data_IF_410670543323
#
_entry.id   IF_410670543323
#
_cell.length_a   1.000
_cell.length_b   1.000
_cell.length_c   1.000
_cell.angle_alpha   90.00
_cell.angle_beta   90.00
_cell.angle_gamma   90.00
#
_symmetry.space_group_name_H-M   'P 1'
#
loop_
_entity.id
_entity.type
_entity.pdbx_description
1 polymer ?
#
# COMPACT_ATOMS: atom_id res chain seq x y z
N UNK A 1 -20.79 -1.17 16.87
CA UNK A 1 -19.56 -2.43 16.91
C UNK A 1 -18.20 -2.04 16.08
N UNK A 2 -17.27 -2.26 16.47
CA UNK A 2 -15.74 -2.33 15.67
C UNK A 2 -15.73 -4.19 15.67
N UNK A 3 -15.16 -4.24 14.34
CA UNK A 3 -14.58 -5.30 13.86
C UNK A 3 -12.97 -5.32 14.59
N UNK A 4 -12.57 -6.90 14.63
CA UNK A 4 -12.18 -7.41 15.50
C UNK A 4 -11.46 -8.31 14.89
N UNK A 5 -10.32 -8.69 14.60
CA UNK A 5 -9.05 -10.08 14.01
C UNK A 5 -8.13 -10.09 14.99
N UNK A 6 -8.29 -10.96 15.94
CA UNK A 6 -7.09 -11.39 17.35
C UNK A 6 -6.45 -12.61 16.75
N UNK A 7 -6.96 -13.34 15.43
CA UNK A 7 -5.74 -14.30 14.50
C UNK A 7 -4.79 -13.87 14.15
N UNK A 8 -3.31 -14.38 13.88
CA UNK A 8 -2.26 -13.99 13.38
C UNK A 8 -2.90 -14.39 11.86
N UNK A 9 -3.33 -15.73 11.52
CA UNK A 9 -3.25 -16.41 10.40
C UNK A 9 -5.06 -15.69 9.18
N UNK A 10 -6.16 -15.17 10.17
CA UNK A 10 -7.17 -14.35 9.82
C UNK A 10 -6.48 -12.70 9.02
N UNK A 11 -5.26 -12.81 10.05
CA UNK A 11 -4.90 -11.13 9.66
C UNK A 11 -3.93 -10.78 8.61
N UNK A 12 -3.42 -12.11 8.13
CA UNK A 12 -2.18 -12.31 7.43
C UNK A 12 -3.38 -12.63 5.53
N UNK A 13 -4.25 -13.20 6.10
CA UNK A 13 -5.10 -13.78 4.76
C UNK A 13 -6.02 -12.41 4.28
N UNK A 14 -6.16 -11.31 5.61
CA UNK A 14 -7.20 -9.96 4.96
C UNK A 14 -5.53 -9.59 4.19
N UNK A 15 -4.44 -9.38 4.71
CA UNK A 15 -3.41 -8.73 4.39
C UNK A 15 -3.22 -9.05 2.65
N UNK A 16 -3.04 -10.87 2.52
CA UNK A 16 -2.90 -10.86 1.20
C UNK A 16 -4.73 -10.35 0.06
N UNK A 17 -5.64 -10.32 0.91
CA UNK A 17 -7.01 -10.06 -0.13
C UNK A 17 -6.70 -8.21 -0.36
N UNK A 18 -6.11 -7.29 0.81
CA UNK A 18 -6.03 -6.21 0.46
C UNK A 18 -4.76 -6.11 -0.72
N UNK A 19 -3.89 -6.57 -0.74
CA UNK A 19 -2.74 -6.74 -1.80
C UNK A 19 -3.35 -6.76 -2.76
N UNK A 20 -3.69 -7.78 -3.02
CA UNK A 20 -4.66 -8.19 -4.46
C UNK A 20 -5.61 -7.69 -4.99
N UNK A 21 -6.65 -6.70 -4.53
CA UNK A 21 -7.36 -5.88 -4.60
C UNK A 21 -6.94 -4.22 -4.82
N UNK A 22 -5.48 -4.15 -3.93
CA UNK A 22 -4.89 -2.88 -4.47
C UNK A 22 -4.06 -2.82 -5.51
N UNK A 23 -3.18 -4.15 -5.89
CA UNK A 23 -2.28 -4.09 -7.12
C UNK A 23 -2.77 -5.29 -8.06
N UNK A 24 -4.22 -5.13 -8.11
CA UNK A 24 -4.49 -6.24 -9.30
C UNK A 24 -4.46 -5.58 -10.75
N UNK A 25 -4.14 -5.99 -11.61
CA UNK A 25 -3.36 -5.43 -13.10
C UNK A 25 -4.73 -5.30 -13.75
N UNK A 26 -5.73 -5.76 -13.40
CA UNK A 26 -6.80 -5.44 -13.83
C UNK A 26 -8.41 -5.20 -13.35
N UNK A 27 -8.60 -4.68 -12.27
CA UNK A 27 -9.36 -4.22 -11.05
C UNK A 27 -10.75 -4.02 -11.43
N UNK A 28 -11.66 -4.88 -11.38
CA UNK A 28 -13.21 -5.08 -11.55
C UNK A 28 -13.38 -3.21 -10.70
N UNK A 29 -12.90 -2.94 -9.85
CA UNK A 29 -13.05 -1.28 -8.85
C UNK A 29 -11.62 -0.79 -8.83
N UNK A 30 -12.07 0.35 -10.19
CA UNK A 30 -10.58 1.05 -10.22
C UNK A 30 -10.18 2.03 -9.12
N UNK A 31 -11.23 2.18 -7.98
CA UNK A 31 -11.45 3.18 -7.07
C UNK A 31 -10.71 2.62 -5.99
N UNK A 32 -10.85 1.32 -5.48
CA UNK A 32 -9.84 0.83 -4.49
C UNK A 32 -8.67 0.61 -4.35
N UNK A 33 -7.77 1.36 -5.83
CA UNK A 33 -6.41 1.26 -5.78
C UNK A 33 -6.04 2.36 -5.07
N UNK A 34 -6.67 3.40 -5.33
CA UNK A 34 -6.35 4.90 -5.09
C UNK A 34 -7.37 4.88 -3.95
N UNK A 35 -8.11 4.41 -3.39
CA UNK A 35 -8.93 5.13 -1.91
C UNK A 35 -7.89 4.86 -1.02
N UNK A 36 -8.35 6.21 -0.53
CA UNK A 36 -7.71 6.60 1.16
C UNK A 36 -8.15 5.99 2.28
N UNK A 37 -8.82 5.56 2.03
CA UNK A 37 -9.59 4.33 3.23
C UNK A 37 -9.37 3.40 3.18
N UNK A 38 -8.95 2.71 1.87
CA UNK A 38 -8.03 1.47 1.28
C UNK A 38 -6.90 1.11 1.99
N UNK A 39 -6.07 2.53 1.57
CA UNK A 39 -4.86 3.05 2.21
C UNK A 39 -4.78 3.46 3.70
N UNK A 40 -5.68 3.69 4.41
CA UNK A 40 -5.30 3.46 6.25
C UNK A 40 -5.82 1.88 6.48
N UNK A 41 -6.77 0.97 6.04
CA UNK A 41 -7.03 -0.26 6.14
C UNK A 41 -5.90 -0.96 5.78
N UNK A 42 -5.21 -1.02 4.67
CA UNK A 42 -3.83 -1.90 3.98
C UNK A 42 -2.76 -1.35 5.37
N UNK A 43 -2.78 0.11 5.50
CA UNK A 43 -1.52 0.37 6.53
C UNK A 43 -1.60 -0.23 7.75
N UNK A 44 -2.70 -0.08 8.55
CA UNK A 44 -3.50 -0.66 9.72
C UNK A 44 -3.31 -2.44 9.99
N UNK A 45 -3.66 -3.09 8.53
CA UNK A 45 -3.58 -4.17 8.95
C UNK A 45 -2.15 -4.79 8.72
N UNK A 46 -1.01 -3.81 7.88
CA UNK A 46 0.53 -4.45 8.00
C UNK A 46 1.24 -4.19 9.11
N UNK A 47 0.47 -2.87 10.07
CA UNK A 47 1.31 -2.81 11.56
C UNK A 47 1.15 -3.20 12.31
N UNK A 48 -0.46 -4.51 12.28
CA UNK A 48 -0.78 -5.06 13.21
C UNK A 48 -0.50 -6.56 13.45
N UNK A 49 0.08 -6.95 12.00
CA UNK A 49 0.89 -8.25 11.94
C UNK A 49 2.29 -7.93 12.62
N UNK A 50 2.68 -6.72 12.09
CA UNK A 50 3.96 -6.26 12.84
C UNK A 50 4.22 -6.30 14.28
N UNK A 51 2.96 -5.76 15.07
CA UNK A 51 2.91 -6.00 16.76
C UNK A 51 2.43 -7.31 16.97
N UNK A 52 1.79 -8.35 16.14
CA UNK A 52 1.84 -9.57 16.46
C UNK A 52 3.31 -10.12 16.44
N UNK A 53 3.93 -10.16 15.23
CA UNK A 53 5.14 -10.83 15.21
C UNK A 53 6.77 -9.95 16.23
N UNK A 54 6.21 -8.78 16.35
CA UNK A 54 7.54 -8.41 17.03
C UNK A 54 7.35 -8.68 18.93
N UNK A 55 5.78 -9.18 19.14
CA UNK A 55 5.68 -9.49 20.27
C UNK A 55 6.47 -11.19 20.51
N UNK A 56 6.40 -12.00 19.42
CA UNK A 56 6.71 -13.48 19.31
C UNK A 56 7.98 -13.55 19.09
N UNK A 57 8.53 -12.47 18.14
CA UNK A 57 9.88 -12.60 17.42
C UNK A 57 11.27 -11.17 18.27
N UNK A 58 10.38 -10.31 18.66
CA UNK A 58 11.45 -9.28 18.63
C UNK A 58 11.24 -8.48 17.86
N UNK A 59 11.94 -7.12 18.03
CA UNK A 59 12.24 -5.84 17.41
C UNK A 59 13.19 -6.43 15.33
N UNK A 60 13.39 -7.85 14.98
CA UNK A 60 13.64 -8.17 13.70
C UNK A 60 12.77 -8.81 13.25
N UNK A 61 11.72 -8.46 13.62
CA UNK A 61 10.50 -8.84 12.49
C UNK A 61 10.01 -7.41 12.10
N UNK A 62 10.60 -6.24 12.82
CA UNK A 62 9.94 -4.77 12.52
C UNK A 62 10.81 -4.52 11.44
N UNK A 63 11.80 -4.95 11.56
CA UNK A 63 12.70 -4.22 10.30
C UNK A 63 12.67 -5.52 9.28
N UNK A 64 12.53 -6.62 9.12
CA UNK A 64 12.13 -7.21 7.91
C UNK A 64 11.07 -6.64 7.45
N UNK A 65 9.75 -6.31 8.36
CA UNK A 65 8.66 -5.62 8.01
C UNK A 65 8.81 -3.93 6.82
N UNK A 66 9.50 -3.06 7.49
CA UNK A 66 9.97 -2.02 7.26
C UNK A 66 10.40 -2.26 6.18
N UNK A 67 11.63 -3.07 5.53
CA UNK A 67 12.30 -3.58 4.51
C UNK A 67 11.31 -3.98 3.31
N UNK A 68 10.13 -4.92 3.89
CA UNK A 68 9.27 -5.47 2.61
C UNK A 68 8.61 -4.38 2.31
N UNK A 69 8.38 -2.87 3.21
CA UNK A 69 7.39 -1.94 2.77
C UNK A 69 7.79 -1.05 1.82
N UNK A 70 9.32 -1.15 1.67
CA UNK A 70 9.98 -0.51 0.61
C UNK A 70 9.38 -0.91 -0.89
N UNK A 71 8.81 -0.23 -1.03
CA UNK A 71 8.79 -0.16 -2.83
C UNK A 71 9.63 0.16 -3.42
N UNK A 72 10.10 -0.09 -4.74
CA UNK A 72 11.19 -0.36 -5.68
C UNK A 72 10.83 -0.54 -7.23
N UNK A 73 11.43 0.15 -7.75
CA UNK A 73 10.94 -0.25 -9.47
C UNK A 73 10.91 -1.37 -10.43
N UNK A 74 11.91 -2.66 -9.38
CA UNK A 74 11.52 -3.75 -10.00
C UNK A 74 10.33 -4.43 -9.12
N UNK A 75 9.59 -3.63 -8.42
CA UNK A 75 8.57 -4.77 -7.70
C UNK A 75 7.27 -4.75 -8.88
N UNK A 76 6.33 -5.82 -9.15
CA UNK A 76 5.76 -5.56 -9.64
C UNK A 76 4.58 -5.03 -9.25
N UNK A 77 4.40 -4.34 -7.79
CA UNK A 77 3.25 -3.19 -7.94
C UNK A 77 4.15 -1.98 -7.94
N UNK A 78 5.25 -1.82 -8.34
CA UNK A 78 5.24 -0.39 -8.99
C UNK A 78 4.81 -0.20 -10.39
N UNK A 79 4.98 -1.24 -11.35
CA UNK A 79 4.42 -1.26 -12.86
C UNK A 79 2.76 -0.77 -12.65
N UNK A 80 2.47 -1.49 -11.64
CA UNK A 80 0.93 -1.26 -11.40
C UNK A 80 0.51 0.14 -11.30
N UNK A 81 1.01 0.57 -10.34
CA UNK A 81 0.65 2.33 -9.88
C UNK A 81 1.47 3.36 -11.33
N UNK A 82 2.34 2.94 -12.31
CA UNK A 82 3.26 3.41 -13.10
C UNK A 82 1.61 3.50 -14.27
N UNK A 83 0.90 1.86 -14.23
CA UNK A 83 -0.07 1.92 -15.33
C UNK A 83 -1.60 2.67 -15.28
N UNK A 84 -1.69 2.83 -14.09
CA UNK A 84 -2.70 3.53 -13.18
C UNK A 84 -2.78 5.05 -13.03
N UNK A 85 -1.87 5.62 -12.77
CA UNK A 85 -1.39 6.63 -13.06
C UNK A 85 -1.35 7.35 -14.22
N UNK A 86 -1.05 6.47 -15.69
CA UNK A 86 -1.26 7.14 -16.67
C UNK A 86 -2.29 6.45 -17.61
N UNK A 87 -3.35 5.88 -16.59
CA UNK A 87 -4.50 5.64 -17.66
C UNK A 87 -5.71 6.38 -17.09
N UNK A 88 -5.31 7.08 -15.38
CA UNK A 88 -5.91 8.33 -15.35
C UNK A 88 -5.57 9.45 -15.36
N UNK A 89 -5.86 10.42 -16.05
CA UNK A 89 -4.99 11.74 -15.69
C UNK A 89 -5.28 13.04 -14.99
N UNK A 90 -6.50 12.79 -14.50
CA UNK A 90 -7.16 13.94 -13.65
C UNK A 90 -6.97 14.09 -12.69
N UNK A 91 -5.58 13.14 -12.03
CA UNK A 91 -4.60 13.41 -11.11
C UNK A 91 -3.89 14.71 -11.78
N UNK A 92 -2.96 14.92 -12.24
CA UNK A 92 -2.26 15.73 -13.14
C UNK A 92 -3.07 17.72 -13.15
N UNK A 93 -4.21 17.75 -12.59
CA UNK A 93 -4.74 19.05 -12.42
C UNK A 93 -5.06 19.06 -10.88
N UNK A 94 -4.26 18.64 -10.01
CA UNK A 94 -4.14 18.10 -8.50
C UNK A 94 -2.84 19.30 -8.36
N UNK A 95 -3.04 20.11 -6.85
CA UNK A 95 -1.83 20.55 -6.41
C UNK A 95 -0.73 19.65 -6.38
N UNK A 96 0.50 19.92 -5.74
CA UNK A 96 1.90 19.20 -5.97
C UNK A 96 1.23 18.07 -4.36
N UNK A 97 0.64 18.52 -3.18
CA UNK A 97 0.30 17.42 -2.44
C UNK A 97 -0.13 17.09 -2.41
N UNK A 98 -1.37 17.00 -3.17
CA UNK A 98 -2.80 16.15 -3.28
C UNK A 98 -1.90 14.82 -4.41
N UNK A 99 -1.45 15.19 -5.06
CA UNK A 99 -0.30 13.93 -6.18
C UNK A 99 0.41 13.45 -5.40
N UNK A 100 1.11 13.82 -4.75
CA UNK A 100 2.02 13.00 -3.82
C UNK A 100 1.28 12.16 -2.62
N UNK A 101 0.22 12.84 -2.38
CA UNK A 101 -0.55 11.99 -1.71
C UNK A 101 -1.52 10.73 -2.41
N UNK A 102 -1.96 11.13 -3.02
CA UNK A 102 -2.55 10.04 -4.04
C UNK A 102 -1.40 8.91 -4.83
N UNK A 103 -0.10 9.37 -4.91
CA UNK A 103 0.99 8.49 -4.94
C UNK A 103 1.22 7.46 -4.08
N UNK A 104 0.81 8.28 -2.39
CA UNK A 104 1.12 7.21 -1.13
C UNK A 104 0.18 6.52 -1.01
N UNK A 105 -1.34 6.96 -1.61
CA UNK A 105 -2.61 6.11 -1.77
C UNK A 105 -2.53 5.18 -2.59
N UNK A 106 -1.73 5.24 -3.57
CA UNK A 106 -1.54 3.86 -4.72
C UNK A 106 -1.17 2.96 -4.51
N UNK A 107 0.07 3.43 -3.67
CA UNK A 107 1.50 2.08 -3.30
C UNK A 107 1.26 1.98 -2.04
N UNK A 108 0.39 1.52 -0.99
CA UNK A 108 -0.14 1.69 0.56
C UNK A 108 0.05 0.20 0.35
N UNK A 109 0.20 -1.36 1.09
CA UNK A 109 0.62 -0.74 1.94
C UNK A 109 2.62 -0.38 2.24
N UNK A 110 2.95 -0.23 0.73
CA UNK A 110 4.32 -0.01 0.30
C UNK A 110 4.36 1.31 0.54
N UNK A 111 5.80 2.03 0.85
CA UNK A 111 6.10 3.04 1.08
C UNK A 111 6.99 3.86 0.20
N UNK A 112 6.65 4.53 -0.39
CA UNK A 112 7.23 5.20 -1.97
C UNK A 112 8.00 6.30 -0.55
N UNK A 113 9.86 6.58 -1.42
CA UNK A 113 10.86 7.49 -0.82
C UNK A 113 10.42 8.24 -1.69
N UNK A 114 10.78 9.25 -1.12
CA UNK A 114 10.19 10.65 -1.99
C UNK A 114 11.08 10.95 -3.16
N UNK A 115 11.72 10.74 -3.69
CA UNK A 115 13.03 10.21 -4.68
C UNK A 115 12.48 9.65 -5.99
N UNK A 116 11.43 8.50 -5.41
CA UNK A 116 10.68 7.58 -6.46
C UNK A 116 9.33 8.05 -6.55
N UNK A 117 8.89 9.21 -5.28
CA UNK A 117 7.30 9.93 -5.84
C UNK A 117 7.44 10.87 -7.19
N UNK A 118 8.71 11.92 -7.59
CA UNK A 118 9.43 12.27 -8.70
C UNK A 118 9.18 11.47 -9.74
N UNK A 119 9.60 10.43 -9.81
CA UNK A 119 9.43 9.90 -11.62
C UNK A 119 8.47 8.95 -11.23
N UNK A 120 6.90 9.27 -10.47
CA UNK A 120 5.63 8.90 -10.55
C UNK A 120 4.98 10.09 -10.98
N UNK A 121 5.09 11.39 -10.84
CA UNK A 121 4.99 12.79 -10.99
C UNK A 121 5.52 13.43 -12.90
N UNK A 122 6.31 12.61 -13.21
CA UNK A 122 6.85 13.31 -14.45
C UNK A 122 5.83 12.69 -15.49
#
# INVERSE_FOLDING_TARGET
MAFLIENYDELMALHRVVMEAKFSVEPNDPVIQGSPFVSTIANQVVEALIEMEVEKEGETSRLKWQEWRKLSPERREYQIIQAKLKSNTSWKTWNFDQQVKYVKDLASPLQVADELISNFLN
#
